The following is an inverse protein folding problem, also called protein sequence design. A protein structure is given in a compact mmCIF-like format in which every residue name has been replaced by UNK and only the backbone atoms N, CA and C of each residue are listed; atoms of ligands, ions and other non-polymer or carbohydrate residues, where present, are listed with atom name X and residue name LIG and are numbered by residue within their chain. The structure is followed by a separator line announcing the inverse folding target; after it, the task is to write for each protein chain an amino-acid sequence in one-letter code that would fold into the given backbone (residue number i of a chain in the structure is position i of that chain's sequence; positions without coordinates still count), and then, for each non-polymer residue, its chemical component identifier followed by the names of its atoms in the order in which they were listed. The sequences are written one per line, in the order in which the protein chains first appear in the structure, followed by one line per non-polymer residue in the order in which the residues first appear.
data_IF_612528663409
#
_entry.id   IF_612528663409
#
_cell.length_a   1.000
_cell.length_b   1.000
_cell.length_c   1.000
_cell.angle_alpha   90.00
_cell.angle_beta   90.00
_cell.angle_gamma   90.00
#
_symmetry.space_group_name_H-M   'P 1'
#
loop_
_entity.id
_entity.type
_entity.pdbx_description
1 polymer ?
#
# COMPACT_ATOMS: atom_id res chain seq x y z
N UNK A 1 -8.92 -7.19 -113.15
CA UNK A 1 -9.67 -7.27 -113.38
C UNK A 1 -10.80 -8.05 -112.61
N UNK A 2 -11.68 -7.72 -111.84
CA UNK A 2 -12.65 -8.35 -111.13
C UNK A 2 -12.12 -8.91 -109.45
N UNK A 3 -12.42 -7.98 -108.78
CA UNK A 3 -13.82 -7.67 -107.89
C UNK A 3 -14.20 -8.69 -106.66
N UNK A 4 -14.44 -8.48 -105.61
CA UNK A 4 -16.06 -8.69 -104.89
C UNK A 4 -15.27 -9.74 -103.12
N UNK A 5 -15.52 -8.91 -101.94
CA UNK A 5 -16.83 -9.28 -101.56
C UNK A 5 -16.24 -10.12 -99.46
N UNK A 6 -17.11 -9.81 -98.83
CA UNK A 6 -17.54 -10.25 -97.24
C UNK A 6 -16.76 -11.13 -96.35
N UNK A 7 -16.29 -10.13 -95.15
CA UNK A 7 -16.95 -10.48 -93.77
C UNK A 7 -16.59 -11.81 -93.45
N UNK A 8 -16.00 -11.39 -91.94
CA UNK A 8 -16.85 -11.96 -90.96
C UNK A 8 -16.45 -11.30 -89.61
N UNK A 9 -17.12 -11.35 -88.52
CA UNK A 9 -17.17 -10.55 -87.28
C UNK A 9 -16.16 -11.59 -86.19
N UNK A 10 -15.07 -11.60 -85.39
CA UNK A 10 -14.85 -11.86 -84.21
C UNK A 10 -15.94 -11.37 -83.01
N UNK A 11 -15.85 -12.80 -82.39
CA UNK A 11 -16.56 -12.73 -80.95
C UNK A 11 -15.03 -12.85 -79.96
N UNK A 12 -15.21 -12.03 -79.51
CA UNK A 12 -14.37 -11.73 -78.20
C UNK A 12 -15.13 -12.67 -76.95
N UNK A 13 -14.06 -13.52 -76.53
CA UNK A 13 -14.79 -14.27 -75.04
C UNK A 13 -13.91 -13.25 -74.31
N UNK A 14 -14.43 -12.57 -73.41
CA UNK A 14 -14.14 -11.66 -72.37
C UNK A 14 -13.39 -12.55 -70.88
N UNK A 15 -12.10 -13.04 -70.73
CA UNK A 15 -11.95 -13.03 -69.05
C UNK A 15 -12.08 -12.08 -68.29
N UNK A 16 -12.65 -12.20 -67.32
CA UNK A 16 -12.58 -11.26 -65.66
C UNK A 16 -11.12 -11.68 -65.24
N UNK A 17 -10.75 -10.83 -65.12
CA UNK A 17 -9.30 -10.75 -63.96
C UNK A 17 -9.79 -9.81 -63.18
N UNK A 18 -10.45 -10.33 -61.46
CA UNK A 18 -10.29 -10.02 -60.56
C UNK A 18 -9.02 -9.40 -59.61
N UNK A 19 -8.44 -8.03 -60.08
CA UNK A 19 -7.90 -7.49 -59.39
C UNK A 19 -8.03 -6.98 -57.95
N UNK A 20 -7.56 -7.35 -56.94
CA UNK A 20 -7.93 -7.14 -55.39
C UNK A 20 -7.28 -5.76 -55.04
N UNK A 21 -7.86 -4.62 -54.58
CA UNK A 21 -7.04 -3.65 -54.39
C UNK A 21 -6.28 -3.75 -53.16
N UNK A 22 -5.07 -3.39 -53.34
CA UNK A 22 -3.96 -2.86 -52.31
C UNK A 22 -4.77 -1.89 -51.76
N UNK A 23 -4.88 -1.99 -50.58
CA UNK A 23 -5.45 -1.03 -49.15
C UNK A 23 -3.92 -0.58 -48.24
N UNK A 24 -3.28 0.26 -48.62
CA UNK A 24 -1.96 0.93 -47.64
C UNK A 24 -2.29 1.33 -46.62
N UNK A 25 -2.64 0.89 -45.29
CA UNK A 25 -2.53 1.24 -43.85
C UNK A 25 -2.21 1.94 -43.48
N UNK A 26 -2.09 3.35 -43.47
CA UNK A 26 -1.11 4.35 -42.87
C UNK A 26 -1.11 3.88 -41.91
N UNK A 27 0.19 3.09 -40.71
CA UNK A 27 0.72 3.00 -39.65
C UNK A 27 0.48 4.01 -38.56
N UNK A 28 -0.57 4.50 -38.00
CA UNK A 28 -0.53 5.64 -37.02
C UNK A 28 0.16 4.98 -36.10
N UNK A 29 1.33 5.19 -35.66
CA UNK A 29 2.26 5.06 -35.07
C UNK A 29 1.53 5.78 -33.49
N UNK A 30 0.68 4.83 -32.62
CA UNK A 30 0.57 5.32 -31.50
C UNK A 30 1.84 5.20 -30.80
N UNK A 31 2.78 6.60 -30.44
CA UNK A 31 3.81 6.88 -29.82
C UNK A 31 3.19 6.68 -28.39
N UNK A 32 4.14 6.25 -27.35
CA UNK A 32 3.82 6.74 -26.08
C UNK A 32 3.27 4.89 -25.52
N UNK A 33 4.06 4.50 -25.78
CA UNK A 33 3.85 3.03 -24.30
C UNK A 33 4.55 3.58 -23.72
N UNK A 34 3.48 4.51 -22.34
CA UNK A 34 4.12 4.81 -20.89
C UNK A 34 4.53 3.43 -20.50
N UNK A 35 5.72 3.08 -19.86
CA UNK A 35 6.02 2.23 -19.50
C UNK A 35 5.45 2.57 -17.90
N UNK A 36 4.42 2.18 -17.77
CA UNK A 36 3.90 1.92 -16.32
C UNK A 36 5.06 1.64 -15.12
N UNK A 37 5.68 2.38 -15.30
CA UNK A 37 6.30 1.48 -13.68
C UNK A 37 5.34 0.84 -12.92
N UNK A 38 4.91 -0.42 -12.26
CA UNK A 38 4.42 -0.68 -10.96
C UNK A 38 4.35 0.37 -10.16
N UNK A 39 3.59 1.29 -9.93
CA UNK A 39 3.73 2.13 -8.73
C UNK A 39 3.88 0.98 -7.46
N UNK A 40 5.31 1.76 -6.74
CA UNK A 40 5.44 1.00 -5.51
C UNK A 40 3.61 1.01 -5.17
N UNK A 41 4.47 -0.36 -3.99
CA UNK A 41 2.57 -1.10 -3.46
C UNK A 41 3.26 -0.12 -2.14
N UNK A 42 2.00 -0.10 -1.42
CA UNK A 42 1.96 0.19 0.25
C UNK A 42 2.60 -1.27 0.94
N UNK A 43 3.76 -0.87 1.86
CA UNK A 43 3.91 -1.93 2.88
C UNK A 43 3.31 -1.82 4.20
N UNK A 44 2.60 -3.06 4.38
CA UNK A 44 1.49 -2.62 5.62
C UNK A 44 2.20 -3.95 6.44
N UNK A 45 2.42 -3.55 7.84
CA UNK A 45 2.97 -4.52 8.94
C UNK A 45 1.80 -4.25 9.76
N UNK A 46 0.92 -5.22 9.92
CA UNK A 46 -0.33 -5.71 9.79
C UNK A 46 -0.28 -7.02 10.42
N UNK A 47 -2.05 -7.28 11.49
CA UNK A 47 -2.04 -9.29 11.87
C UNK A 47 -1.70 -9.95 10.99
N UNK A 48 -1.40 -10.18 9.68
CA UNK A 48 -1.01 -10.76 8.91
C UNK A 48 -0.27 -11.46 8.37
N UNK A 49 1.05 -10.63 8.80
CA UNK A 49 2.32 -11.16 8.62
C UNK A 49 3.07 -11.69 10.05
N UNK A 50 2.39 -11.55 11.47
CA UNK A 50 2.75 -11.34 12.35
C UNK A 50 3.16 -13.35 12.19
N UNK A 51 2.44 -14.36 11.39
CA UNK A 51 3.08 -15.67 11.36
C UNK A 51 4.76 -15.58 10.26
N UNK A 52 4.83 -14.70 9.87
CA UNK A 52 6.13 -14.90 9.10
C UNK A 52 7.34 -15.04 9.96
N UNK A 53 7.57 -14.27 11.24
CA UNK A 53 8.24 -14.40 12.29
C UNK A 53 8.07 -15.62 13.21
N UNK A 54 6.68 -15.31 13.75
CA UNK A 54 6.52 -16.49 14.40
C UNK A 54 6.36 -18.29 14.26
N UNK A 55 6.91 -18.31 12.49
CA UNK A 55 7.39 -19.48 12.02
C UNK A 55 7.62 -19.15 11.61
N UNK A 56 9.05 -18.86 11.94
CA UNK A 56 10.58 -18.62 11.15
C UNK A 56 10.63 -18.59 9.29
N UNK A 57 10.08 -18.29 8.79
CA UNK A 57 9.33 -17.67 7.25
C UNK A 57 9.93 -17.10 7.01
N UNK A 58 10.67 -16.03 7.77
CA UNK A 58 12.26 -15.19 7.13
C UNK A 58 13.40 -15.57 7.59
N UNK A 59 14.28 -15.38 6.17
CA UNK A 59 15.30 -16.03 6.02
C UNK A 59 15.85 -15.38 7.24
N UNK A 60 16.97 -16.11 7.70
CA UNK A 60 18.27 -15.49 8.39
C UNK A 60 18.75 -14.37 8.28
N UNK A 61 19.21 -14.45 6.84
CA UNK A 61 20.16 -13.42 5.67
C UNK A 61 19.20 -12.24 5.61
N UNK A 62 18.20 -12.40 5.63
CA UNK A 62 17.01 -11.41 6.14
C UNK A 62 16.97 -10.49 7.18
N UNK A 63 16.78 -11.17 8.01
CA UNK A 63 17.27 -10.68 9.77
C UNK A 63 18.82 -9.86 9.84
N UNK A 64 19.75 -10.49 9.39
CA UNK A 64 20.97 -10.22 9.52
C UNK A 64 21.12 -8.89 8.70
N UNK A 65 20.66 -8.89 6.87
CA UNK A 65 20.37 -7.83 6.12
C UNK A 65 19.75 -6.34 7.33
N UNK A 66 18.77 -6.84 7.56
CA UNK A 66 18.02 -5.47 8.17
C UNK A 66 19.13 -4.99 9.40
N UNK A 67 19.65 -5.91 10.14
CA UNK A 67 20.80 -5.46 11.02
C UNK A 67 22.07 -4.63 10.86
N UNK A 68 22.89 -4.88 9.41
CA UNK A 68 23.44 -4.33 8.91
C UNK A 68 23.29 -2.85 8.08
N UNK A 69 21.86 -3.22 7.87
CA UNK A 69 21.96 -2.02 6.35
C UNK A 69 20.66 -0.61 7.49
N UNK A 70 19.83 -0.83 8.48
CA UNK A 70 18.92 0.19 8.98
C UNK A 70 19.33 0.43 10.38
N UNK A 71 19.45 1.86 10.27
CA UNK A 71 19.71 2.56 11.35
C UNK A 71 18.40 3.44 11.87
N UNK A 72 17.80 2.77 13.26
CA UNK A 72 15.93 3.37 13.10
C UNK A 72 16.18 4.22 14.22
N UNK A 73 15.26 5.27 14.04
CA UNK A 73 14.82 6.10 14.97
C UNK A 73 13.24 6.27 15.44
N UNK A 74 13.21 5.67 16.74
CA UNK A 74 11.86 5.38 17.15
C UNK A 74 11.49 6.38 18.21
N UNK A 75 10.24 7.60 18.27
CA UNK A 75 9.85 7.90 18.98
C UNK A 75 8.37 7.82 19.57
N UNK A 76 8.25 7.35 20.88
CA UNK A 76 7.00 7.43 21.64
C UNK A 76 6.84 7.34 22.99
N UNK A 77 5.74 6.90 23.51
CA UNK A 77 4.97 7.09 24.81
C UNK A 77 5.18 5.56 25.16
N UNK A 78 3.89 5.87 26.19
CA UNK A 78 3.15 4.39 26.94
C UNK A 78 3.05 3.21 25.78
N UNK A 79 1.92 3.31 24.98
CA UNK A 79 1.46 2.37 24.09
C UNK A 79 2.48 1.98 23.11
N UNK A 80 3.77 2.88 22.07
CA UNK A 80 4.57 2.82 21.21
C UNK A 80 6.06 1.46 22.46
N UNK A 81 6.20 1.30 23.57
CA UNK A 81 7.03 0.94 24.07
C UNK A 81 6.25 -1.00 24.05
N UNK A 82 5.24 -1.12 23.75
CA UNK A 82 4.86 -2.16 23.55
C UNK A 82 5.69 -3.12 22.44
N UNK A 83 6.01 -1.98 21.32
CA UNK A 83 7.13 -2.94 20.53
C UNK A 83 8.59 -3.27 20.82
N UNK A 84 8.75 -2.21 21.81
CA UNK A 84 10.25 -2.44 22.37
C UNK A 84 10.39 -3.72 23.48
N UNK A 85 9.05 -3.50 24.57
CA UNK A 85 8.88 -4.74 25.08
C UNK A 85 9.16 -5.94 24.23
N UNK A 86 8.32 -6.38 23.52
CA UNK A 86 7.98 -7.24 23.04
C UNK A 86 9.19 -7.85 21.67
N UNK A 87 10.07 -6.75 21.31
CA UNK A 87 11.27 -7.04 20.66
C UNK A 87 12.27 -7.55 21.83
N UNK A 88 12.40 -7.17 22.54
CA UNK A 88 13.75 -6.99 24.25
C UNK A 88 12.96 -8.89 24.22
N UNK A 89 11.51 -9.14 24.62
CA UNK A 89 11.65 -10.51 25.01
C UNK A 89 12.08 -11.56 23.67
N UNK A 90 12.23 -11.19 22.68
CA UNK A 90 12.06 -12.35 21.28
C UNK A 90 13.35 -13.07 21.22
N UNK A 91 14.17 -12.93 21.83
CA UNK A 91 15.98 -13.36 21.64
C UNK A 91 15.57 -14.21 22.37
N UNK A 92 15.12 -14.48 23.59
CA UNK A 92 15.42 -15.65 24.61
C UNK A 92 14.45 -16.59 24.53
N UNK A 93 13.07 -16.00 23.68
CA UNK A 93 12.30 -16.56 23.48
C UNK A 93 12.89 -17.91 22.51
N UNK A 94 13.06 -17.39 21.11
CA UNK A 94 13.58 -18.10 19.89
C UNK A 94 14.92 -18.71 20.21
N UNK A 95 15.52 -18.62 20.98
CA UNK A 95 16.88 -19.38 21.56
C UNK A 95 16.24 -20.79 21.72
N UNK A 96 15.72 -20.38 23.10
CA UNK A 96 14.84 -21.13 24.03
C UNK A 96 14.31 -21.86 23.05
N UNK A 97 13.62 -21.98 22.21
CA UNK A 97 13.27 -23.06 20.93
C UNK A 97 14.52 -23.40 20.04
N UNK A 98 15.37 -23.60 20.03
CA UNK A 98 16.37 -23.18 19.30
C UNK A 98 16.86 -22.69 18.14
N UNK A 99 16.29 -21.62 17.93
CA UNK A 99 16.64 -20.77 16.65
C UNK A 99 18.02 -20.43 17.27
N UNK A 100 18.80 -19.62 16.09
CA UNK A 100 20.07 -18.59 16.33
C UNK A 100 20.49 -17.78 17.16
N UNK A 101 21.23 -17.66 18.00
CA UNK A 101 21.48 -16.90 19.16
C UNK A 101 21.98 -15.75 18.47
N UNK A 102 21.45 -14.49 19.13
CA UNK A 102 21.28 -13.39 18.94
C UNK A 102 20.80 -12.89 17.44
N UNK A 103 20.30 -13.83 16.75
CA UNK A 103 19.28 -13.25 15.39
C UNK A 103 18.72 -12.05 15.40
N UNK A 104 17.59 -12.25 16.69
CA UNK A 104 16.59 -11.29 16.73
C UNK A 104 17.44 -9.68 17.57
N UNK A 105 18.66 -9.99 18.44
CA UNK A 105 19.16 -8.81 19.15
C UNK A 105 18.79 -7.36 18.27
N UNK A 106 18.77 -6.43 19.65
CA UNK A 106 17.86 -4.94 18.94
C UNK A 106 19.35 -4.39 20.35
N UNK A 107 19.59 -3.08 19.58
CA UNK A 107 19.92 -2.08 21.13
C UNK A 107 20.63 -1.08 20.45
N UNK A 108 20.29 0.31 21.03
CA UNK A 108 21.20 1.30 20.66
C UNK A 108 22.27 1.71 20.09
N UNK A 109 22.70 1.76 18.85
CA UNK A 109 24.44 1.76 18.48
C UNK A 109 24.22 0.77 17.50
N UNK A 110 23.75 -0.60 17.29
CA UNK A 110 23.88 -1.70 16.67
C UNK A 110 25.18 -2.45 17.54
N UNK A 111 25.10 -2.33 18.36
CA UNK A 111 26.48 -3.19 19.05
C UNK A 111 26.72 -4.48 19.20
N UNK A 112 27.48 -5.48 18.93
CA UNK A 112 27.18 -6.77 19.09
C UNK A 112 26.77 -7.09 17.67
N UNK A 113 26.29 -6.49 16.97
CA UNK A 113 25.89 -6.72 15.56
C UNK A 113 24.40 -6.89 15.63
N UNK A 114 23.91 -5.97 17.07
CA UNK A 114 22.39 -5.88 16.36
C UNK A 114 21.47 -5.16 16.13
N UNK A 115 20.36 -5.03 15.95
CA UNK A 115 19.83 -4.32 14.81
C UNK A 115 19.69 -2.72 15.78
N UNK A 116 19.68 -1.80 15.14
CA UNK A 116 20.19 0.07 15.71
C UNK A 116 19.19 0.31 15.74
N UNK A 117 18.18 0.39 17.06
CA UNK A 117 17.63 1.20 17.39
C UNK A 117 17.24 2.41 17.94
N UNK A 118 17.62 3.79 17.87
CA UNK A 118 17.59 4.46 18.53
C UNK A 118 16.26 4.97 19.32
N UNK A 119 15.65 4.08 20.61
CA UNK A 119 14.54 4.11 21.13
C UNK A 119 14.84 5.48 22.04
N UNK A 120 13.46 5.94 22.10
CA UNK A 120 13.03 7.19 22.43
C UNK A 120 14.53 8.66 22.34
N UNK A 121 14.64 8.68 20.47
CA UNK A 121 15.92 9.33 20.17
C UNK A 121 14.96 10.80 20.35
N UNK A 122 14.17 11.12 20.85
CA UNK A 122 13.04 12.40 20.64
C UNK A 122 12.05 12.49 21.64
N UNK A 123 11.49 13.46 22.94
CA UNK A 123 10.77 12.77 24.06
C UNK A 123 9.52 13.51 22.98
N UNK A 124 8.09 12.70 23.35
CA UNK A 124 6.95 12.95 22.76
C UNK A 124 6.43 11.82 22.15
N UNK A 125 5.44 12.04 21.51
CA UNK A 125 4.96 11.16 20.58
C UNK A 125 3.91 11.80 19.33
N UNK A 126 3.05 10.68 18.74
CA UNK A 126 2.63 11.65 17.07
C UNK A 126 1.39 12.79 17.71
N UNK A 127 1.01 12.67 19.09
CA UNK A 127 -0.15 13.52 19.71
C UNK A 127 0.43 14.49 20.67
N UNK A 128 1.43 14.43 21.60
CA UNK A 128 2.09 15.16 22.60
C UNK A 128 3.37 15.61 22.39
N UNK A 129 3.35 16.99 22.42
CA UNK A 129 2.34 18.17 23.04
C UNK A 129 1.58 18.55 22.01
N UNK A 130 1.59 18.67 20.84
CA UNK A 130 0.29 19.76 20.15
C UNK A 130 0.47 19.15 19.05
N UNK A 131 0.05 17.48 18.37
CA UNK A 131 0.32 16.95 17.04
C UNK A 131 1.29 17.51 16.11
N UNK A 132 1.78 18.25 16.30
CA UNK A 132 2.74 18.91 15.58
C UNK A 132 4.32 18.83 15.99
N UNK A 133 4.87 18.96 17.23
CA UNK A 133 6.13 18.88 17.35
C UNK A 133 6.79 17.55 17.12
N UNK A 134 6.64 16.49 17.45
CA UNK A 134 7.02 15.69 16.55
C UNK A 134 7.93 15.56 15.37
N UNK A 135 7.15 16.86 14.44
CA UNK A 135 7.60 16.48 13.09
C UNK A 135 8.80 17.73 13.02
N UNK A 136 8.97 18.66 14.20
CA UNK A 136 10.22 19.55 14.06
C UNK A 136 11.38 18.43 14.78
N UNK A 137 11.09 17.81 16.19
CA UNK A 137 11.94 17.07 16.38
C UNK A 137 12.62 15.74 15.75
N UNK A 138 12.02 15.58 15.01
CA UNK A 138 12.51 14.67 13.64
C UNK A 138 13.38 15.23 13.03
N UNK A 139 13.14 16.25 12.59
CA UNK A 139 14.10 17.43 11.64
C UNK A 139 15.14 17.60 12.10
N UNK A 140 15.40 17.91 13.84
CA UNK A 140 16.04 18.84 14.70
C UNK A 140 17.09 17.62 14.88
N UNK A 141 16.38 16.33 15.08
CA UNK A 141 17.43 15.21 15.36
C UNK A 141 18.11 14.96 14.17
N UNK A 142 17.71 14.53 12.42
CA UNK A 142 17.76 14.23 11.36
C UNK A 142 18.93 15.43 10.68
N UNK A 143 18.99 16.13 11.31
CA UNK A 143 20.35 17.95 10.71
C UNK A 143 21.21 17.48 11.59
N UNK A 144 21.10 16.90 12.38
CA UNK A 144 22.27 16.32 13.53
C UNK A 144 23.60 15.45 12.73
N UNK A 145 24.55 15.82 12.44
CA UNK A 145 25.57 15.20 11.48
C UNK A 145 26.31 14.00 12.07
N UNK A 146 25.83 13.80 13.48
CA UNK A 146 26.02 12.37 13.76
C UNK A 146 24.96 11.26 13.85
N UNK A 147 24.20 11.65 13.73
CA UNK A 147 22.45 11.08 12.81
C UNK A 147 22.48 10.94 11.71
N UNK A 148 23.48 11.02 10.88
CA UNK A 148 23.39 10.71 9.58
C UNK A 148 23.45 9.23 8.78
N UNK A 149 23.52 8.73 9.47
CA UNK A 149 23.52 7.22 9.24
C UNK A 149 21.86 6.41 9.34
N UNK A 150 21.13 7.48 10.18
CA UNK A 150 19.66 7.27 10.70
C UNK A 150 18.79 7.18 8.85
N UNK A 151 18.23 6.37 8.57
CA UNK A 151 17.29 5.71 7.31
C UNK A 151 16.09 5.33 7.04
N UNK A 152 15.69 5.04 8.54
CA UNK A 152 14.38 4.54 9.16
C UNK A 152 13.67 5.53 10.43
N UNK A 153 12.54 6.40 10.24
CA UNK A 153 11.66 6.85 11.27
C UNK A 153 10.61 6.36 11.59
N UNK A 154 10.31 6.39 12.63
CA UNK A 154 9.09 5.66 13.26
C UNK A 154 8.60 6.68 14.54
N UNK A 155 7.44 7.04 14.49
CA UNK A 155 6.23 7.54 15.46
C UNK A 155 5.61 6.79 15.65
N UNK A 156 5.11 6.86 17.57
CA UNK A 156 3.91 5.92 17.76
C UNK A 156 3.32 7.25 18.07
N UNK A 157 1.79 6.71 18.10
CA UNK A 157 0.59 6.84 18.71
C UNK A 157 0.46 6.74 20.33
N UNK A 158 0.19 7.31 21.47
CA UNK A 158 -0.30 7.31 22.38
C UNK A 158 -1.67 7.04 22.68
N UNK A 159 -2.60 7.79 23.24
CA UNK A 159 -4.08 7.49 23.64
C UNK A 159 -4.71 8.96 22.76
N UNK A 160 -4.22 9.79 21.46
CA UNK A 160 -4.25 10.61 21.50
C UNK A 160 -5.30 10.80 20.12
N UNK A 161 -5.17 9.45 19.19
CA UNK A 161 -6.16 9.36 18.27
C UNK A 161 -7.66 9.05 19.01
N UNK A 162 -7.58 8.40 19.78
CA UNK A 162 -9.44 8.49 20.38
C UNK A 162 -10.26 9.86 20.24
N UNK A 163 -9.93 11.02 20.82
CA UNK A 163 -10.24 12.43 20.58
C UNK A 163 -9.94 12.91 19.28
N UNK A 164 -8.87 12.88 18.28
CA UNK A 164 -8.52 13.40 17.75
C UNK A 164 -9.90 13.33 16.07
N UNK A 165 -9.71 15.22 15.91
CA UNK A 165 -10.45 15.03 14.57
C UNK A 165 -9.91 14.91 13.40
N UNK A 166 -10.88 14.76 12.39
CA UNK A 166 -10.24 14.81 10.79
C UNK A 166 -9.15 15.48 10.72
N UNK A 167 -9.36 16.60 10.81
CA UNK A 167 -7.71 17.84 10.58
C UNK A 167 -6.59 17.26 11.46
N UNK A 168 -6.66 17.09 12.67
CA UNK A 168 -5.66 16.42 13.55
C UNK A 168 -5.02 15.32 12.53
N UNK A 169 -5.63 14.06 12.13
CA UNK A 169 -5.21 12.91 11.36
C UNK A 169 -4.36 14.20 10.27
N UNK A 170 -5.22 14.80 9.49
CA UNK A 170 -4.52 15.67 8.37
C UNK A 170 -4.20 16.46 8.39
N UNK A 171 -3.73 16.96 9.53
CA UNK A 171 -2.25 17.54 10.39
C UNK A 171 -1.25 16.47 10.57
N UNK A 172 -1.14 15.11 10.32
CA UNK A 172 0.11 14.51 11.12
C UNK A 172 0.80 13.67 9.26
N UNK A 173 -0.89 13.35 8.42
CA UNK A 173 -0.53 13.10 6.73
C UNK A 173 0.25 14.01 5.87
N UNK A 174 -0.27 15.30 6.18
CA UNK A 174 0.95 16.15 5.96
C UNK A 174 1.97 16.31 6.19
N UNK A 175 2.61 16.44 7.74
CA UNK A 175 3.45 16.20 8.28
C UNK A 175 4.61 15.23 8.00
N UNK A 176 4.01 13.95 7.83
CA UNK A 176 4.81 12.84 7.24
C UNK A 176 4.87 13.41 6.01
N UNK A 177 3.95 13.36 5.14
CA UNK A 177 4.54 13.73 3.75
C UNK A 177 5.79 14.74 3.20
N UNK A 178 5.62 15.56 4.27
CA UNK A 178 6.62 16.66 4.03
C UNK A 178 8.18 16.48 4.70
N UNK A 179 8.11 15.34 6.04
CA UNK A 179 9.26 14.88 6.22
C UNK A 179 9.89 13.86 5.03
N UNK A 180 9.06 13.07 4.43
CA UNK A 180 9.10 12.46 3.12
C UNK A 180 10.28 12.90 1.81
N UNK A 181 9.65 14.38 1.72
CA UNK A 181 10.08 15.55 0.54
C UNK A 181 11.58 16.10 1.05
N UNK A 182 11.71 16.20 2.43
CA UNK A 182 12.93 17.14 3.48
C UNK A 182 14.23 16.30 3.45
N UNK A 183 13.54 14.79 3.43
CA UNK A 183 14.82 13.76 3.34
C UNK A 183 14.23 12.02 2.58
N UNK A 184 14.67 12.58 1.33
CA UNK A 184 14.55 11.66 0.52
C UNK A 184 14.69 10.36 0.60
N UNK A 185 16.42 10.24 1.33
CA UNK A 185 16.96 8.85 1.76
C UNK A 185 16.18 8.49 3.15
N UNK A 186 15.04 8.96 3.55
CA UNK A 186 15.03 8.17 4.99
C UNK A 186 13.47 7.98 4.60
N UNK A 187 13.65 6.63 5.19
CA UNK A 187 12.31 5.87 5.30
C UNK A 187 11.55 6.31 6.34
N UNK A 188 9.55 6.60 6.57
CA UNK A 188 9.34 7.09 7.35
C UNK A 188 7.54 6.41 7.74
N UNK A 189 7.66 5.59 8.63
CA UNK A 189 6.67 4.19 9.04
C UNK A 189 5.41 5.19 9.37
N UNK A 190 4.47 5.06 9.00
CA UNK A 190 3.03 5.78 9.45
C UNK A 190 2.89 4.82 10.49
N UNK A 191 1.97 5.67 10.87
CA UNK A 191 1.09 4.51 12.03
C UNK A 191 0.14 4.65 12.83
N UNK A 192 -0.75 3.58 12.84
CA UNK A 192 -2.60 3.73 13.18
C UNK A 192 -2.23 3.72 14.83
N UNK A 193 -3.60 4.46 15.40
CA UNK A 193 -3.60 4.69 16.74
C UNK A 193 -3.81 2.98 17.48
N UNK A 194 -4.01 2.71 18.90
CA UNK A 194 -4.30 1.56 19.28
C UNK A 194 -6.27 1.78 19.02
N UNK A 195 -6.55 0.17 19.87
CA UNK A 195 -7.93 0.38 19.47
C UNK A 195 -8.41 0.49 21.26
N UNK A 196 -9.37 0.96 21.32
CA UNK A 196 -9.98 1.55 22.77
C UNK A 196 -11.94 1.25 22.86
N UNK A 197 -11.99 -0.07 22.53
CA UNK A 197 -13.46 -0.39 22.71
C UNK A 197 -14.69 0.35 22.28
N UNK A 198 -14.38 1.45 21.22
CA UNK A 198 -15.49 2.09 20.58
C UNK A 198 -16.19 1.44 19.21
N UNK A 199 -15.67 0.83 19.48
CA UNK A 199 -16.21 -0.29 17.92
C UNK A 199 -15.89 0.22 16.58
N UNK A 200 -16.89 -0.20 15.69
CA UNK A 200 -16.52 -0.04 14.40
C UNK A 200 -16.99 1.74 13.88
N UNK A 201 -17.73 2.10 14.85
CA UNK A 201 -18.50 3.45 14.06
C UNK A 201 -18.00 4.90 15.17
N UNK A 202 -17.12 4.09 16.32
CA UNK A 202 -16.28 4.81 17.31
C UNK A 202 -15.52 5.81 16.45
N UNK A 203 -15.21 6.79 17.03
CA UNK A 203 -14.13 8.07 16.47
C UNK A 203 -13.15 7.12 15.64
N UNK A 204 -11.84 6.52 17.06
CA UNK A 204 -10.67 5.90 17.15
C UNK A 204 -10.63 4.88 15.65
N UNK A 205 -11.34 4.05 15.38
CA UNK A 205 -11.56 3.18 14.42
C UNK A 205 -11.65 4.33 12.94
N UNK A 206 -12.51 5.13 13.10
CA UNK A 206 -12.50 6.04 11.81
C UNK A 206 -11.51 6.80 11.52
N UNK A 207 -10.77 7.19 12.33
CA UNK A 207 -9.72 7.74 12.04
C UNK A 207 -8.51 6.66 11.78
N UNK A 208 -8.27 5.87 12.36
CA UNK A 208 -7.10 4.75 11.88
C UNK A 208 -7.77 4.50 10.35
N UNK A 209 -8.94 3.98 10.35
CA UNK A 209 -9.43 4.19 9.01
C UNK A 209 -8.99 5.42 8.04
N UNK A 210 -8.88 6.23 8.42
CA UNK A 210 -8.15 7.77 7.25
C UNK A 210 -7.03 6.98 7.22
N UNK A 211 -6.17 6.91 7.77
CA UNK A 211 -4.77 6.64 7.93
C UNK A 211 -4.02 5.43 6.82
N UNK A 212 -5.16 4.46 7.17
CA UNK A 212 -5.29 3.13 6.49
C UNK A 212 -5.37 3.43 4.71
N UNK A 213 -6.16 4.47 4.78
CA UNK A 213 -6.96 4.80 3.14
C UNK A 213 -5.80 5.42 2.89
N UNK A 214 -5.41 6.32 3.21
CA UNK A 214 -4.20 7.57 2.95
C UNK A 214 -3.08 6.77 2.56
N UNK A 215 -1.90 5.61 3.31
CA UNK A 215 -1.41 4.56 3.19
C UNK A 215 -1.43 4.08 2.29
N UNK A 216 -2.32 3.26 1.52
CA UNK A 216 -2.97 2.25 0.74
C UNK A 216 -2.53 2.86 -0.37
N UNK A 217 -3.73 4.56 -0.78
CA UNK A 217 -3.79 5.28 -1.45
C UNK A 217 -2.20 5.79 -2.39
N UNK A 218 -1.70 6.04 -1.16
CA UNK A 218 0.02 6.77 -1.39
C UNK A 218 1.10 5.82 -1.36
N UNK A 219 0.79 4.77 -1.32
CA UNK A 219 1.81 3.56 -1.48
C UNK A 219 3.20 3.93 -0.19
N UNK A 220 2.25 4.24 0.68
CA UNK A 220 3.15 4.68 2.48
C UNK A 220 3.60 3.22 3.24
N UNK A 221 4.58 3.67 3.77
CA UNK A 221 4.54 1.95 5.01
C UNK A 221 3.82 2.51 5.91
N UNK A 222 3.24 1.70 6.54
CA UNK A 222 2.18 1.42 7.64
C UNK A 222 2.51 0.29 8.79
N UNK A 223 2.70 1.10 9.75
CA UNK A 223 3.02 -0.44 10.83
C UNK A 223 1.35 -0.04 11.61
N UNK A 224 0.30 -0.75 11.36
CA UNK A 224 -1.04 -1.15 11.67
C UNK A 224 -1.47 -1.65 13.02
N UNK A 225 -0.94 -0.61 13.86
CA UNK A 225 -0.87 -1.08 15.21
C UNK A 225 -2.65 -1.33 15.63
N UNK A 226 -3.66 -0.70 15.52
CA UNK A 226 -5.00 -1.13 16.05
C UNK A 226 -5.00 -2.50 15.05
N UNK A 227 -4.64 -2.51 13.98
CA UNK A 227 -5.27 -4.05 12.97
C UNK A 227 -4.54 -5.18 13.80
N UNK A 228 -3.24 -4.74 14.24
CA UNK A 228 -2.71 -6.23 14.89
C UNK A 228 -3.33 -6.38 15.95
N UNK A 229 -4.08 -5.28 17.65
CA UNK A 229 -5.00 -5.05 18.77
C UNK A 229 -5.87 -6.36 18.46
N UNK A 230 -6.64 -6.06 16.82
CA UNK A 230 -7.63 -6.53 16.63
C UNK A 230 -7.87 -7.98 16.26
N UNK A 231 -7.03 -8.86 16.40
CA UNK A 231 -6.88 -10.00 16.09
C UNK A 231 -5.70 -10.96 16.99
N UNK A 232 -6.36 -12.22 17.18
CA UNK A 232 -5.55 -13.40 17.45
C UNK A 232 -4.54 -14.14 16.73
N UNK A 233 -3.61 -14.54 17.05
CA UNK A 233 -2.63 -15.60 16.13
C UNK A 233 -2.75 -16.12 15.14
N UNK A 234 -4.12 -15.99 15.39
CA UNK A 234 -4.83 -17.61 14.45
C UNK A 234 -5.96 -16.84 13.43
N UNK A 235 -6.24 -15.20 13.36
CA UNK A 235 -6.87 -14.32 12.79
C UNK A 235 -7.87 -14.29 13.17
N UNK A 236 -8.86 -14.81 14.03
CA UNK A 236 -9.96 -14.87 15.03
C UNK A 236 -10.26 -13.00 14.78
N UNK A 237 -11.36 -12.64 14.64
CA UNK A 237 -11.31 -11.04 14.16
C UNK A 237 -12.19 -10.32 15.44
N UNK A 238 -11.51 -9.81 16.49
CA UNK A 238 -12.47 -9.07 17.84
C UNK A 238 -12.70 -7.28 17.21
N UNK A 239 -12.19 -6.90 16.76
CA UNK A 239 -12.61 -5.49 16.11
C UNK A 239 -14.45 -4.68 16.17
N UNK A 240 -15.27 -5.83 15.57
CA UNK A 240 -16.34 -6.13 15.54
C UNK A 240 -16.91 -6.21 17.02
N UNK A 241 -15.94 -6.45 18.12
CA UNK A 241 -17.09 -7.17 19.70
C UNK A 241 -15.85 -5.87 20.36
N UNK A 242 -16.37 -4.62 19.76
CA UNK A 242 -15.32 -3.46 20.75
C UNK A 242 -14.09 -3.76 21.14
N UNK A 243 -13.19 -4.30 20.85
CA UNK A 243 -12.33 -5.00 21.36
C UNK A 243 -11.66 -3.32 22.01
N UNK A 244 -10.91 -3.59 22.81
CA UNK A 244 -9.89 -2.39 23.78
C UNK A 244 -8.30 -2.79 23.32
N UNK A 245 -7.48 -1.57 23.80
CA UNK A 245 -6.44 -1.78 23.98
C UNK A 245 -5.60 -2.91 24.90
N UNK A 246 -6.43 -3.37 26.11
CA UNK A 246 -6.37 -4.08 27.15
C UNK A 246 -6.34 -5.33 26.65
N UNK A 247 -6.97 -6.14 25.26
CA UNK A 247 -7.16 -6.96 25.00
C UNK A 247 -9.25 -8.15 25.51
N UNK A 248 -9.80 -6.89 26.00
CA UNK A 248 -10.85 -7.22 26.60
C UNK A 248 -11.85 -7.19 25.07
N UNK A 249 -13.02 -7.96 25.34
CA UNK A 249 -14.56 -7.74 23.82
C UNK A 249 -15.43 -8.22 24.57
N UNK A 250 -16.58 -7.09 23.90
CA UNK A 250 -17.72 -7.75 24.35
C UNK A 250 -18.22 -9.26 23.75
N UNK A 251 -18.22 -9.94 24.78
CA UNK A 251 -18.87 -11.34 24.51
C UNK A 251 -19.96 -11.96 24.55
N UNK A 252 -20.92 -10.80 25.23
CA UNK A 252 -22.51 -10.61 24.97
C UNK A 252 -23.19 -9.90 24.23
N UNK A 253 -22.93 -9.07 23.32
CA UNK A 253 -23.22 -8.56 22.38
C UNK A 253 -24.06 -7.25 23.12
N UNK A 254 -23.74 -6.32 23.91
CA UNK A 254 -24.27 -5.72 25.05
C UNK A 254 -23.69 -3.66 24.30
N UNK A 255 -22.56 -4.12 23.09
CA UNK A 255 -22.00 -3.08 22.82
C UNK A 255 -20.97 -2.37 24.15
N UNK A 256 -20.51 -3.08 24.97
CA UNK A 256 -19.56 -3.39 26.53
C UNK A 256 -18.81 -3.86 26.46
N UNK A 257 -17.50 -3.90 26.47
CA UNK A 257 -16.18 -4.80 26.14
C UNK A 257 -16.15 -4.76 27.77
N UNK A 258 -16.56 -4.33 28.85
CA UNK A 258 -15.81 -4.16 30.12
C UNK A 258 -16.71 -5.20 31.15
N UNK A 259 -16.08 -6.25 31.83
CA UNK A 259 -16.89 -6.88 33.00
C UNK A 259 -17.39 -8.02 32.48
N UNK A 260 -17.35 -8.19 31.25
CA UNK A 260 -17.86 -9.97 30.63
C UNK A 260 -16.46 -10.78 31.09
N UNK A 261 -15.45 -10.60 31.70
CA UNK A 261 -14.29 -11.34 31.82
C UNK A 261 -13.99 -12.29 31.10
N UNK A 262 -14.21 -11.35 29.62
CA UNK A 262 -13.51 -12.36 28.41
C UNK A 262 -12.31 -11.10 27.91
N UNK A 263 -11.50 -12.25 27.42
CA UNK A 263 -10.05 -11.64 26.69
C UNK A 263 -9.25 -12.22 25.87
N UNK A 264 -9.01 -11.83 24.35
CA UNK A 264 -8.83 -13.09 23.70
C UNK A 264 -7.60 -13.08 23.23
N UNK A 265 -6.60 -12.46 24.44
CA UNK A 265 -4.87 -12.54 24.32
C UNK A 265 -5.05 -13.94 25.63
N UNK A 266 -5.49 -13.51 26.86
CA UNK A 266 -5.53 -14.16 27.82
C UNK A 266 -6.15 -15.85 27.36
N UNK A 267 -7.14 -15.67 26.76
CA UNK A 267 -7.87 -17.50 25.90
C UNK A 267 -6.85 -17.54 25.43
N UNK A 268 -6.32 -16.90 24.58
CA UNK A 268 -5.18 -17.74 23.50
C UNK A 268 -4.14 -18.37 24.33
N UNK A 269 -3.41 -17.18 25.05
CA UNK A 269 -2.19 -17.72 25.99
C UNK A 269 -2.54 -19.08 26.99
N UNK A 270 -3.97 -19.49 27.04
CA UNK A 270 -3.95 -20.09 28.36
C UNK A 270 -4.59 -21.73 27.24
N UNK A 271 -4.79 -21.65 26.10
CA UNK A 271 -4.45 -22.91 25.50
C UNK A 271 -3.50 -23.13 24.60
N UNK A 272 -2.48 -22.07 24.25
CA UNK A 272 -1.17 -21.90 23.38
C UNK A 272 0.21 -21.91 24.47
N UNK A 273 0.15 -22.15 26.05
CA UNK A 273 1.07 -21.91 26.66
C UNK A 273 2.96 -22.16 26.40
N UNK A 274 3.29 -22.97 25.16
CA UNK A 274 4.13 -22.82 24.36
C UNK A 274 5.04 -21.65 23.45
N UNK A 275 3.29 -21.29 22.87
CA UNK A 275 3.59 -20.22 21.59
C UNK A 275 3.61 -18.88 22.15
N UNK A 276 3.80 -18.37 22.79
CA UNK A 276 4.33 -17.07 23.18
C UNK A 276 5.02 -16.91 24.37
N UNK A 277 5.88 -15.30 24.74
CA UNK A 277 6.26 -15.15 25.90
C UNK A 277 6.00 -14.17 26.68
N UNK A 278 6.48 -14.16 28.06
CA UNK A 278 6.14 -13.11 28.68
C UNK A 278 6.72 -12.21 28.98
N UNK A 279 6.40 -11.11 28.61
CA UNK A 279 7.19 -9.48 28.49
C UNK A 279 6.23 -7.63 29.31
N UNK A 280 6.45 -7.35 28.98
CA UNK A 280 6.25 -5.94 29.58
C UNK A 280 4.97 -5.30 28.63
N UNK A 281 3.93 -5.23 28.84
CA UNK A 281 3.08 -4.63 27.64
C UNK A 281 1.80 -3.74 28.54
N UNK A 282 2.62 -2.16 28.16
CA UNK A 282 1.82 -1.08 28.60
C UNK A 282 0.38 -1.21 28.55
N UNK A 283 -0.56 -1.11 29.50
CA UNK A 283 -1.87 -0.91 28.66
C UNK A 283 -2.44 -2.46 27.82
N UNK A 284 -1.98 -3.35 28.21
CA UNK A 284 -2.28 -4.45 27.36
C UNK A 284 -1.91 -6.10 27.71
N UNK A 285 -1.90 -6.88 27.44
CA UNK A 285 -1.60 -7.96 27.14
C UNK A 285 0.13 -8.69 27.18
N UNK A 286 0.67 -9.33 27.36
CA UNK A 286 2.48 -9.81 26.89
C UNK A 286 2.23 -10.59 25.22
N UNK A 287 1.14 -10.98 24.80
CA UNK A 287 0.83 -11.75 23.74
C UNK A 287 0.76 -11.06 22.36
N UNK A 288 -0.09 -9.31 22.76
CA UNK A 288 0.02 -8.94 22.01
C UNK A 288 1.38 -7.58 21.51
N UNK A 289 1.90 -7.41 22.37
CA UNK A 289 3.34 -7.06 22.49
C UNK A 289 4.08 -7.98 21.34
N UNK A 290 3.74 -9.11 21.77
CA UNK A 290 4.71 -10.10 20.96
C UNK A 290 4.37 -9.99 18.97
N UNK A 291 2.91 -10.14 19.24
CA UNK A 291 2.54 -9.60 17.79
C UNK A 291 3.23 -8.57 17.17
N UNK A 292 2.72 -7.57 18.17
CA UNK A 292 4.05 -6.23 17.54
C UNK A 292 5.90 -6.41 17.37
N UNK A 293 6.21 -7.15 18.03
CA UNK A 293 7.87 -7.90 17.78
C UNK A 293 7.83 -8.66 16.93
N UNK A 294 7.02 -9.57 16.33
CA UNK A 294 7.09 -9.79 15.02
C UNK A 294 6.73 -9.37 13.84
N UNK A 295 5.36 -8.63 13.96
CA UNK A 295 5.44 -7.47 12.95
C UNK A 295 6.22 -6.54 12.41
N UNK A 296 7.35 -5.99 13.54
CA UNK A 296 8.35 -4.77 13.50
C UNK A 296 9.48 -5.84 12.87
N UNK A 297 9.67 -6.75 13.22
CA UNK A 297 10.97 -7.77 12.55
C UNK A 297 10.39 -7.80 11.50
N UNK A 298 9.28 -8.58 10.73
CA UNK A 298 8.95 -8.63 9.43
C UNK A 298 9.12 -7.04 8.49
N UNK A 299 8.57 -6.44 8.98
CA UNK A 299 8.76 -4.54 8.46
C UNK A 299 10.02 -4.25 8.08
N UNK A 300 11.25 -4.51 8.84
CA UNK A 300 12.83 -4.35 9.19
C UNK A 300 13.36 -5.29 7.79
N UNK A 301 13.12 -6.36 7.74
CA UNK A 301 13.57 -7.38 6.71
C UNK A 301 12.85 -6.94 5.66
N UNK A 302 12.21 -6.30 5.48
CA UNK A 302 11.17 -5.83 4.21
C UNK A 302 11.72 -4.47 3.95
N UNK A 303 12.20 -3.61 4.83
CA UNK A 303 12.60 -2.08 4.66
C UNK A 303 14.63 -2.32 4.04
N UNK A 304 14.96 -3.84 4.87
CA UNK A 304 16.40 -4.15 4.49
C UNK A 304 16.43 -4.72 2.93
N UNK A 305 15.24 -4.89 2.30
CA UNK A 305 15.41 -5.19 0.95
C UNK A 305 14.76 -7.14 0.73
N UNK A 306 14.25 -7.32 1.80
CA UNK A 306 13.89 -8.89 1.25
C UNK A 306 12.20 -8.58 0.69
N UNK A 307 12.20 -9.72 0.20
CA UNK A 307 10.68 -9.24 -0.71
C UNK A 307 10.06 -10.60 0.00
N UNK A 308 8.83 -10.67 0.87
CA UNK A 308 8.17 -11.85 1.37
C UNK A 308 7.51 -12.79 0.14
N UNK A 309 7.66 -13.74 -0.03
CA UNK A 309 7.20 -14.32 -1.51
C UNK A 309 5.63 -14.66 -0.92
N UNK A 310 5.24 -14.63 -0.16
CA UNK A 310 4.05 -15.14 -0.12
C UNK A 310 2.96 -13.57 0.70
N UNK A 311 3.57 -12.69 0.32
CA UNK A 311 2.53 -11.28 0.20
C UNK A 311 2.68 -10.80 -1.27
N UNK A 312 1.20 -11.42 -1.88
CA UNK A 312 0.97 -10.89 -3.30
C UNK A 312 1.32 -9.22 -3.05
N UNK A 313 1.50 -8.57 -4.27
CA UNK A 313 1.64 -7.84 -4.84
C UNK A 313 0.35 -7.22 -5.01
N UNK A 314 -0.76 -6.69 -3.98
CA UNK A 314 -2.42 -6.40 -4.58
C UNK A 314 -1.86 -5.15 -5.77
N UNK A 315 -2.06 -5.62 -6.72
CA UNK A 315 -2.38 -5.11 -8.09
C UNK A 315 -3.76 -4.53 -8.32
N UNK A 316 -3.54 -3.21 -8.37
CA UNK A 316 -5.06 -2.56 -8.02
C UNK A 316 -6.03 -2.87 -8.88
N UNK A 317 -7.12 -3.33 -7.88
CA UNK A 317 -8.21 -4.66 -8.89
C UNK A 317 -9.08 -3.88 -9.85
N UNK A 318 -8.58 -4.07 -10.70
CA UNK A 318 -9.08 -4.41 -12.38
C UNK A 318 -10.27 -5.24 -12.21
N UNK A 319 -11.69 -4.84 -11.76
CA UNK A 319 -12.72 -5.79 -11.47
C UNK A 319 -13.34 -5.29 -13.11
N UNK A 320 -13.01 -6.42 -13.97
CA UNK A 320 -13.58 -6.20 -15.73
C UNK A 320 -15.31 -6.85 -15.34
N UNK A 321 -15.78 -5.05 -15.26
CA UNK A 321 -17.67 -5.17 -15.25
C UNK A 321 -17.53 -6.22 -16.49
N UNK A 322 -18.07 -7.48 -16.98
CA UNK A 322 -18.77 -8.18 -17.96
C UNK A 322 -20.03 -7.19 -17.69
N UNK A 323 -20.57 -6.37 -18.60
CA UNK A 323 -21.96 -6.12 -18.76
C UNK A 323 -21.87 -6.64 -20.51
N UNK A 324 -22.32 -7.98 -20.66
CA UNK A 324 -23.19 -8.26 -21.13
C UNK A 324 -24.92 -7.68 -21.10
N UNK A 325 -25.23 -6.72 -21.61
CA UNK A 325 -26.45 -6.40 -21.50
C UNK A 325 -26.17 -5.39 -22.65
N UNK A 326 -27.64 -5.87 -23.34
CA UNK A 326 -28.22 -5.40 -24.66
C UNK A 326 -28.47 -3.55 -24.23
N UNK A 327 -28.10 -2.84 -25.04
CA UNK A 327 -28.37 -1.19 -25.50
C UNK A 327 -28.86 -1.89 -27.54
N UNK A 328 -30.26 -1.52 -27.58
CA UNK A 328 -30.40 -1.62 -28.87
C UNK A 328 -30.48 -0.07 -28.94
N UNK A 329 -30.61 0.27 -30.44
CA UNK A 329 -29.46 1.29 -31.08
C UNK A 329 -30.29 2.63 -31.11
N UNK A 330 -29.32 3.29 -31.50
CA UNK A 330 -29.96 4.65 -32.15
C UNK A 330 -29.00 5.10 -33.09
N UNK A 331 -29.63 4.95 -34.23
CA UNK A 331 -28.23 5.28 -35.39
C UNK A 331 -28.61 6.54 -35.98
N UNK A 332 -27.42 7.84 -35.39
CA UNK A 332 -27.61 8.97 -36.44
C UNK A 332 -27.14 9.06 -37.47
N UNK A 333 -27.64 9.09 -38.52
CA UNK A 333 -27.26 9.49 -40.19
C UNK A 333 -25.92 10.29 -40.70
N UNK A 334 -25.31 9.78 -40.83
CA UNK A 334 -24.30 10.70 -41.62
C UNK A 334 -24.38 10.66 -42.88
N UNK A 335 -25.48 11.34 -43.42
CA UNK A 335 -25.78 11.41 -45.14
C UNK A 335 -24.26 12.17 -45.82
N UNK A 336 -23.61 11.74 -46.02
CA UNK A 336 -22.57 11.88 -47.30
C UNK A 336 -22.96 12.64 -49.16
N UNK A 337 -24.05 13.59 -49.14
CA UNK A 337 -24.07 13.84 -50.47
C UNK A 337 -22.46 14.24 -51.03
N UNK A 338 -22.12 13.82 -51.98
CA UNK A 338 -20.97 13.92 -53.14
C UNK A 338 -21.92 15.27 -54.03
N UNK A 339 -21.36 16.08 -53.83
CA UNK A 339 -21.71 17.37 -54.94
C UNK A 339 -20.42 17.49 -56.16
N UNK A 340 -20.85 17.45 -56.79
CA UNK A 340 -19.72 17.53 -58.37
C UNK A 340 -19.73 19.20 -58.39
N UNK A 341 -18.08 19.37 -58.51
CA UNK A 341 -18.12 21.25 -59.11
C UNK A 341 -17.46 21.10 -60.25
N UNK A 342 -18.63 21.34 -61.18
CA UNK A 342 -18.00 21.64 -62.39
C UNK A 342 -17.31 23.17 -62.99
N UNK A 343 -16.10 23.77 -63.08
CA UNK A 343 -16.06 24.12 -63.61
C UNK A 343 -16.27 24.95 -64.73
N UNK A 344 -16.84 26.62 -64.47
CA UNK A 344 -17.35 27.37 -65.98
C UNK A 344 -16.33 28.51 -65.70
N UNK A 345 -15.64 27.88 -66.85
CA UNK A 345 -15.05 29.14 -67.72
C UNK A 345 -16.06 29.49 -68.26
N UNK A 346 -16.07 30.93 -68.03
CA UNK A 346 -17.00 31.80 -68.83
C UNK A 346 -16.00 33.21 -69.82
N UNK A 347 -16.64 33.06 -71.30
CA UNK A 347 -16.55 34.17 -72.19
C UNK A 347 -17.33 33.92 -73.04
N UNK A 348 -17.68 34.82 -72.94
CA UNK A 348 -18.85 35.95 -73.74
C UNK A 348 -18.45 35.56 -75.46
N UNK A 349 -19.51 35.65 -76.20
CA UNK A 349 -19.90 35.99 -77.34
C UNK A 349 -18.64 37.03 -78.62
N UNK A 350 -19.15 36.42 -79.68
CA UNK A 350 -18.54 37.08 -80.72
C UNK A 350 -18.94 36.74 -82.00
N UNK A 351 -20.12 37.38 -82.72
CA UNK A 351 -20.86 36.94 -83.81
C UNK A 351 -19.97 37.24 -84.68
N UNK A 352 -19.81 36.54 -86.06
CA UNK A 352 -19.31 36.51 -87.50
C UNK A 352 -19.76 37.23 -88.20
N UNK A 353 -18.94 38.53 -89.20
CA UNK A 353 -18.45 38.73 -90.46
C UNK A 353 -19.66 40.14 -90.12
N UNK A 354 -19.52 41.76 -90.98
CA UNK A 354 -19.34 41.63 -92.96
C UNK A 354 -18.17 42.92 -92.75
N UNK A 355 -17.35 42.42 -93.93
CA UNK A 355 -16.58 43.78 -94.27
C UNK A 355 -16.48 44.91 -93.87
#
# INVERSE_FOLDING_TARGET
MKSKYLGFLPIVLGFVLFLHPLVLSEAFSIGDHYLLYPEAEAIIADHSIINRVMYDLIPDSAINNSKETLHIAYGHTSHGSQIISGMSGLPAYKEGKGGAEGLYDWNEGGTGGALDIDDYFMSGDLGNPNYTAWATYTRTYLDLPANSDVNVVMWSWCGQVSGATVDDINTYLTLMNNLENDYPTVMFVYMTGHVDGSGLEGNLHIRNEQIRNYCQTNSKILFDFADIESYDPHSNYFGDKYCTDNCEYDSNNDSNPYNDGANWALEWQGIHPEDWYDCSSAHSQPLNANMKAYAAWWLWATLAGWVDPNVTPTTPGYTPTNTSGLRTGVAFSLILTSLLVLIVIRTSYRKNRIF
#
